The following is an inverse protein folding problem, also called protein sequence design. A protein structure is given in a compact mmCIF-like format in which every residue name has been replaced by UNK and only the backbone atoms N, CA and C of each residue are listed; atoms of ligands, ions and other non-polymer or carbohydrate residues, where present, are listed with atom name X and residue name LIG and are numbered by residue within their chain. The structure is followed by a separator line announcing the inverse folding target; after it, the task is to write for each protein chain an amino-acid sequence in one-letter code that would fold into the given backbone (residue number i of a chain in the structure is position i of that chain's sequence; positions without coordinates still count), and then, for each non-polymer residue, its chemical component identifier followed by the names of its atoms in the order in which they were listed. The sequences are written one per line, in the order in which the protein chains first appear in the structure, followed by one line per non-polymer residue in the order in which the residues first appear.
data_IF_712835635472
#
_entry.id   IF_712835635472
#
_cell.length_a   1.000
_cell.length_b   1.000
_cell.length_c   1.000
_cell.angle_alpha   90.00
_cell.angle_beta   90.00
_cell.angle_gamma   90.00
#
_symmetry.space_group_name_H-M   'P 1'
#
loop_
_entity.id
_entity.type
_entity.pdbx_description
1 polymer ?
#
# COMPACT_ATOMS: atom_id res chain seq x y z
N UNK A 1 -2.12 38.84 -30.76
CA UNK A 1 -0.95 38.44 -30.61
C UNK A 1 -1.09 37.08 -30.28
N UNK A 2 -0.63 36.06 -30.77
CA UNK A 2 -0.64 34.61 -30.53
C UNK A 2 -0.18 34.03 -29.41
N UNK A 3 -1.16 32.97 -28.30
CA UNK A 3 -0.59 31.88 -27.82
C UNK A 3 -0.72 32.24 -26.37
N UNK A 4 -1.28 31.36 -25.43
CA UNK A 4 -1.78 29.80 -25.07
C UNK A 4 -2.90 29.44 -24.39
N UNK A 5 -3.75 29.16 -25.35
CA UNK A 5 -4.44 27.82 -24.59
C UNK A 5 -3.44 26.56 -23.95
N UNK A 6 -3.97 26.81 -22.45
CA UNK A 6 -3.78 25.35 -21.92
C UNK A 6 -4.81 25.40 -21.13
N UNK A 7 -5.69 24.47 -22.00
CA UNK A 7 -6.86 23.44 -21.57
C UNK A 7 -6.50 21.87 -20.79
N UNK A 8 -6.23 22.24 -19.29
CA UNK A 8 -5.87 21.09 -19.29
C UNK A 8 -7.25 20.63 -19.06
N UNK A 9 -6.49 18.90 -19.58
CA UNK A 9 -7.55 18.45 -19.88
C UNK A 9 -8.63 17.74 -18.60
N UNK A 10 -9.90 17.48 -18.00
CA UNK A 10 -10.86 17.25 -17.73
C UNK A 10 -10.54 15.57 -18.36
N UNK A 11 -10.00 14.56 -17.39
CA UNK A 11 -9.82 13.12 -17.30
C UNK A 11 -11.07 12.99 -16.41
N UNK A 12 -11.97 12.33 -16.91
CA UNK A 12 -13.17 11.72 -16.58
C UNK A 12 -13.08 10.27 -16.41
N UNK A 13 -12.02 9.81 -15.67
CA UNK A 13 -12.32 8.42 -15.83
C UNK A 13 -13.23 7.62 -14.93
N UNK A 14 -14.72 7.46 -15.95
CA UNK A 14 -15.59 6.71 -15.11
C UNK A 14 -14.96 5.07 -15.10
N UNK A 15 -14.64 4.90 -13.81
CA UNK A 15 -14.50 3.07 -13.62
C UNK A 15 -15.68 2.84 -13.21
N UNK A 16 -15.87 1.39 -13.42
CA UNK A 16 -17.62 1.20 -13.57
C UNK A 16 -17.99 1.07 -12.04
N UNK A 17 -19.10 1.12 -11.85
CA UNK A 17 -19.77 0.67 -10.08
C UNK A 17 -19.78 -0.92 -10.45
N UNK A 18 -19.30 -1.48 -8.97
CA UNK A 18 -19.31 -2.61 -8.63
C UNK A 18 -20.40 -2.37 -7.47
N UNK A 19 -21.39 -2.83 -7.55
CA UNK A 19 -22.25 -2.57 -6.67
C UNK A 19 -22.15 -3.81 -5.42
N UNK A 20 -21.67 -3.59 -4.24
CA UNK A 20 -21.61 -4.94 -3.25
C UNK A 20 -21.21 -4.39 -1.89
N UNK A 21 -21.94 -3.78 -0.69
CA UNK A 21 -21.87 -3.90 0.76
C UNK A 21 -21.93 -2.87 1.41
N UNK A 22 -22.89 -2.43 2.50
CA UNK A 22 -23.48 -1.44 2.99
C UNK A 22 -22.12 -0.75 4.12
N UNK A 23 -21.91 0.52 3.49
CA UNK A 23 -21.04 1.81 4.59
C UNK A 23 -20.55 2.40 3.34
N UNK A 24 -20.84 3.64 3.17
CA UNK A 24 -19.59 4.30 2.56
C UNK A 24 -19.10 5.20 3.55
N UNK A 25 -17.82 4.35 3.70
CA UNK A 25 -16.44 4.66 4.18
C UNK A 25 -16.42 5.61 3.22
N UNK A 26 -15.53 6.60 3.23
CA UNK A 26 -14.68 6.93 2.54
C UNK A 26 -13.44 6.39 2.67
N UNK A 27 -12.88 6.64 1.25
CA UNK A 27 -11.30 6.14 1.19
C UNK A 27 -10.52 7.40 0.58
N UNK A 28 -9.90 7.95 1.72
CA UNK A 28 -10.17 9.54 1.51
C UNK A 28 -8.54 9.76 0.92
N UNK A 29 -7.71 8.74 0.73
CA UNK A 29 -6.54 8.81 0.14
C UNK A 29 -6.40 8.16 -1.05
N UNK A 30 -7.10 7.22 -1.13
CA UNK A 30 -7.59 5.74 -2.56
C UNK A 30 -6.53 4.91 -2.49
N UNK A 31 -5.91 4.78 -0.99
CA UNK A 31 -4.83 2.99 -1.26
C UNK A 31 -5.69 1.79 -0.95
N UNK A 32 -6.99 1.92 -0.59
CA UNK A 32 -8.54 1.04 -1.11
C UNK A 32 -8.51 0.06 0.93
N UNK A 33 -8.11 0.96 1.55
CA UNK A 33 -8.76 0.77 2.62
C UNK A 33 -9.81 1.85 3.00
N UNK A 34 -10.43 1.52 3.73
CA UNK A 34 -11.83 2.74 3.84
C UNK A 34 -11.43 3.38 5.53
N UNK A 35 -11.85 4.48 5.41
CA UNK A 35 -11.68 5.14 6.84
C UNK A 35 -11.75 4.95 7.83
N UNK A 36 -12.84 4.33 8.24
CA UNK A 36 -13.41 3.11 9.01
C UNK A 36 -12.59 2.36 9.43
N UNK A 37 -12.22 1.61 8.85
CA UNK A 37 -10.94 0.71 9.08
C UNK A 37 -9.91 0.48 9.31
N UNK A 38 -9.17 2.15 8.92
CA UNK A 38 -8.29 2.79 9.05
C UNK A 38 -8.03 3.22 10.82
N UNK A 39 -8.68 4.35 11.19
CA UNK A 39 -9.15 4.09 12.54
C UNK A 39 -9.32 2.94 13.14
N UNK A 40 -9.97 1.92 12.62
CA UNK A 40 -9.52 0.76 14.13
C UNK A 40 -8.14 0.50 13.75
N UNK A 41 -7.62 0.31 12.55
CA UNK A 41 -6.31 -0.26 12.61
C UNK A 41 -5.32 0.81 13.26
N UNK A 42 -5.77 1.97 13.49
CA UNK A 42 -4.86 3.20 14.30
C UNK A 42 -3.63 3.38 13.17
N UNK A 43 -4.46 3.86 11.29
CA UNK A 43 -3.63 3.90 10.41
C UNK A 43 -4.13 5.98 10.16
N UNK A 44 -3.60 6.39 9.09
CA UNK A 44 -4.29 7.88 9.11
C UNK A 44 -5.02 7.20 7.79
N UNK A 45 -6.31 8.36 8.13
CA UNK A 45 -7.27 8.22 6.78
C UNK A 45 -6.62 9.13 5.85
N UNK A 46 -5.52 10.12 5.66
CA UNK A 46 -5.25 10.79 4.42
C UNK A 46 -3.73 11.04 4.31
N UNK A 47 -3.55 9.55 4.39
CA UNK A 47 -2.32 8.96 4.52
C UNK A 47 -2.02 7.74 3.83
N UNK A 48 -1.91 7.71 2.41
CA UNK A 48 -1.81 6.02 1.90
C UNK A 48 -0.73 5.34 2.83
N UNK A 49 -1.07 3.84 2.86
CA UNK A 49 -0.34 3.24 3.50
C UNK A 49 0.58 2.97 2.42
N UNK A 50 1.65 2.64 2.45
CA UNK A 50 2.89 2.31 1.60
C UNK A 50 3.96 1.16 2.18
N UNK A 51 3.50 0.43 1.69
CA UNK A 51 4.96 -0.78 2.50
C UNK A 51 6.23 0.11 1.59
N UNK A 52 7.10 0.16 2.53
CA UNK A 52 8.42 0.74 2.20
C UNK A 52 9.55 -0.95 2.78
N UNK A 53 10.43 -1.21 1.48
CA UNK A 53 11.79 -2.04 1.93
C UNK A 53 12.34 -1.72 2.68
N UNK A 54 12.18 -2.52 4.10
CA UNK A 54 13.58 -2.33 5.10
C UNK A 54 14.67 -2.62 4.57
N UNK A 55 15.41 -1.94 3.74
CA UNK A 55 16.91 -2.01 3.24
C UNK A 55 17.70 -2.00 4.31
N UNK A 56 17.87 -1.80 5.49
CA UNK A 56 18.68 -2.02 6.78
C UNK A 56 17.84 -2.75 7.60
N UNK A 57 18.04 -3.90 7.95
CA UNK A 57 17.32 -4.81 8.85
C UNK A 57 18.08 -5.09 10.23
N UNK A 58 19.04 -3.99 10.19
CA UNK A 58 20.62 -4.19 11.48
C UNK A 58 21.26 -5.15 11.12
N UNK A 59 21.81 -5.49 11.93
CA UNK A 59 23.05 -6.62 12.46
C UNK A 59 21.97 -7.56 12.30
N UNK A 60 22.75 -8.74 11.67
CA UNK A 60 21.60 -10.13 11.48
C UNK A 60 22.35 -10.68 12.65
N UNK A 61 21.10 -11.31 13.27
CA UNK A 61 21.11 -12.02 14.48
C UNK A 61 21.97 -13.28 14.53
N UNK A 62 22.97 -13.54 15.56
CA UNK A 62 23.92 -14.43 15.65
C UNK A 62 23.73 -15.74 15.35
N UNK A 63 22.28 -16.17 15.29
CA UNK A 63 22.09 -17.43 14.96
C UNK A 63 21.94 -18.16 13.58
N UNK A 64 22.27 -16.76 12.53
CA UNK A 64 22.43 -17.25 11.28
C UNK A 64 23.96 -17.68 10.77
N UNK A 65 24.91 -16.64 11.47
CA UNK A 65 26.25 -16.91 11.73
C UNK A 65 26.80 -18.14 12.09
N UNK A 66 25.77 -19.33 12.92
CA UNK A 66 26.20 -20.80 12.96
C UNK A 66 26.20 -21.69 11.52
N UNK A 67 27.48 -22.59 12.06
CA UNK A 67 27.82 -23.15 10.61
C UNK A 67 26.44 -24.24 10.57
N UNK A 68 25.88 -24.44 11.15
CA UNK A 68 24.60 -25.33 10.74
C UNK A 68 23.16 -24.45 10.59
N UNK A 69 23.50 -23.29 10.29
CA UNK A 69 22.33 -22.40 9.86
C UNK A 69 21.31 -23.23 8.71
N UNK A 70 20.54 -23.39 8.18
CA UNK A 70 20.03 -23.77 7.31
C UNK A 70 19.12 -22.18 6.61
N UNK A 71 19.66 -21.43 5.76
CA UNK A 71 18.76 -20.37 5.24
C UNK A 71 17.68 -20.96 4.31
N UNK A 72 17.36 -22.24 4.06
CA UNK A 72 16.41 -22.54 3.33
C UNK A 72 15.02 -22.85 4.43
N UNK A 73 15.33 -22.66 5.37
CA UNK A 73 14.38 -22.43 6.68
C UNK A 73 13.47 -21.42 6.90
N UNK A 74 13.99 -19.81 6.45
CA UNK A 74 13.67 -18.63 6.58
C UNK A 74 12.72 -18.66 5.88
N UNK A 75 12.59 -18.79 4.24
CA UNK A 75 11.41 -19.22 3.23
C UNK A 75 10.87 -20.35 3.37
N UNK A 76 9.72 -20.70 4.35
CA UNK A 76 9.00 -21.59 4.22
C UNK A 76 7.69 -21.55 3.06
N UNK A 77 7.34 -20.51 2.42
CA UNK A 77 6.51 -21.02 1.12
C UNK A 77 6.17 -19.50 0.60
N UNK A 78 6.33 -18.75 -0.76
CA UNK A 78 5.82 -17.84 -1.14
C UNK A 78 4.74 -18.27 -2.43
N UNK A 79 3.64 -18.37 -1.86
CA UNK A 79 2.59 -18.21 -2.72
C UNK A 79 2.16 -17.59 -3.54
N UNK A 80 1.80 -17.56 -4.78
CA UNK A 80 1.68 -16.29 -5.69
C UNK A 80 0.25 -16.39 -6.32
#
# INVERSE_FOLDING_TARGET
MLRRLALQALVALTVGTVGGGTAVGADADGDGIWDEHEELLGTDPQLSDRFYPVLEDGSEGAGRDRKTYDPTKDVLLVEF
#
